data_IF_469089741450
#
_entry.id   IF_469089741450
#
_cell.length_a   1.000
_cell.length_b   1.000
_cell.length_c   1.000
_cell.angle_alpha   90.00
_cell.angle_beta   90.00
_cell.angle_gamma   90.00
#
_symmetry.space_group_name_H-M   'P 1'
#
loop_
_entity.id
_entity.type
_entity.pdbx_description
1 polymer ?
#
# COMPACT_ATOMS: atom_id res chain seq x y z
N UNK A 1 -24.12 -1.59 11.68
CA UNK A 1 -23.30 -0.83 10.59
C UNK A 1 -22.27 -2.29 10.99
N UNK A 2 -21.92 -3.02 9.17
CA UNK A 2 -20.90 -4.55 10.03
C UNK A 2 -19.70 -3.68 9.95
N UNK A 3 -18.40 -4.55 10.27
CA UNK A 3 -17.32 -4.68 10.72
C UNK A 3 -16.71 -3.50 10.00
N UNK A 4 -15.96 -2.45 10.46
CA UNK A 4 -14.98 -1.45 9.84
C UNK A 4 -13.99 -2.21 10.38
N UNK A 5 -12.98 -3.34 10.24
CA UNK A 5 -12.27 -4.11 10.13
C UNK A 5 -11.26 -4.36 9.49
N UNK A 6 -9.81 -4.21 9.66
CA UNK A 6 -8.56 -4.13 8.73
C UNK A 6 -9.11 -5.48 8.03
N UNK A 7 -8.77 -5.85 6.86
CA UNK A 7 -9.25 -7.71 6.32
C UNK A 7 -7.84 -8.85 7.04
N UNK A 8 -8.30 -9.78 7.22
CA UNK A 8 -7.07 -10.69 7.74
C UNK A 8 -6.16 -10.70 6.21
N UNK A 9 -6.75 -10.89 5.47
CA UNK A 9 -5.42 -10.90 4.48
C UNK A 9 -6.24 -9.52 3.36
N UNK A 10 -4.88 -9.17 2.38
CA UNK A 10 -4.88 -8.51 1.23
C UNK A 10 -4.52 -8.67 0.11
N UNK A 11 -4.14 -9.09 -0.54
CA UNK A 11 -3.70 -9.58 -1.92
C UNK A 11 -3.23 -7.97 -2.89
N UNK A 12 -1.67 -8.26 -3.16
CA UNK A 12 -1.43 -6.94 -3.69
C UNK A 12 -0.93 -7.75 -5.40
N UNK A 13 -0.78 -6.23 -6.18
CA UNK A 13 -0.15 -6.94 -7.66
C UNK A 13 0.74 -5.49 -8.01
N UNK A 14 1.67 -5.92 -8.18
CA UNK A 14 2.55 -5.06 -8.76
C UNK A 14 2.10 -4.71 -10.18
N UNK A 15 2.09 -3.38 -10.24
CA UNK A 15 1.52 -2.39 -11.28
C UNK A 15 2.29 -1.12 -11.05
N UNK A 16 3.69 -1.34 -10.98
CA UNK A 16 4.39 -0.08 -10.42
C UNK A 16 5.54 0.06 -11.85
N UNK A 17 5.63 -1.25 -12.41
CA UNK A 17 6.50 -1.78 -13.72
C UNK A 17 7.85 -2.10 -13.33
N UNK A 18 8.64 -1.54 -13.99
CA UNK A 18 10.05 -1.48 -13.78
C UNK A 18 10.92 -0.52 -12.62
N UNK A 19 11.57 -1.40 -11.67
CA UNK A 19 12.49 -0.44 -10.54
C UNK A 19 13.40 0.81 -11.49
N UNK A 20 13.77 2.13 -10.84
CA UNK A 20 13.57 3.08 -11.00
C UNK A 20 15.18 3.21 -10.41
N UNK A 21 15.87 4.20 -11.51
CA UNK A 21 17.12 4.40 -10.99
C UNK A 21 17.63 4.62 -9.07
N UNK A 22 16.69 5.53 -9.07
CA UNK A 22 16.23 6.12 -7.71
C UNK A 22 15.43 5.12 -6.47
N UNK A 23 15.21 3.95 -6.78
CA UNK A 23 14.58 3.57 -6.03
C UNK A 23 15.21 2.94 -4.67
N UNK A 24 14.24 3.29 -3.28
CA UNK A 24 15.15 3.11 -1.89
C UNK A 24 15.02 1.18 -1.63
N UNK A 25 15.54 1.01 -1.57
CA UNK A 25 15.48 -0.74 -1.21
C UNK A 25 16.59 -1.89 -1.97
N UNK A 26 16.34 -3.19 -1.51
CA UNK A 26 17.21 -3.71 -2.25
C UNK A 26 16.90 -5.01 -3.30
N UNK A 27 17.29 -5.51 -4.23
CA UNK A 27 16.36 -6.28 -5.18
C UNK A 27 15.11 -6.03 -5.58
N UNK A 28 14.71 -7.06 -5.07
CA UNK A 28 12.46 -6.58 -5.28
C UNK A 28 11.89 -6.37 -4.53
N UNK A 29 12.44 -5.54 -3.25
CA UNK A 29 11.91 -5.13 -2.23
C UNK A 29 12.25 -3.57 -2.10
N UNK A 30 11.42 -2.74 -3.02
CA UNK A 30 12.13 -1.66 -3.28
C UNK A 30 10.67 -0.70 -3.29
N UNK A 31 11.00 0.78 -2.93
CA UNK A 31 9.49 1.55 -3.13
C UNK A 31 10.46 2.90 -4.10
N UNK A 32 9.46 3.63 -4.41
CA UNK A 32 9.55 5.30 -5.02
C UNK A 32 9.80 6.32 -3.64
N UNK A 33 10.99 6.86 -3.54
CA UNK A 33 11.16 7.94 -2.46
C UNK A 33 10.15 9.24 -3.01
N UNK A 34 9.47 9.06 -3.99
CA UNK A 34 8.53 10.21 -4.43
C UNK A 34 7.39 10.07 -3.32
N UNK A 35 7.06 8.86 -3.06
CA UNK A 35 6.13 8.78 -1.96
C UNK A 35 6.31 9.98 -0.52
N UNK A 36 7.29 10.04 -0.28
CA UNK A 36 7.45 11.07 0.48
C UNK A 36 7.50 12.66 0.55
N UNK A 37 7.20 13.12 -0.87
CA UNK A 37 6.97 14.54 -0.99
C UNK A 37 5.50 14.37 -1.69
N UNK A 38 5.04 13.66 -1.88
CA UNK A 38 3.15 13.28 -2.04
C UNK A 38 2.43 14.27 -0.65
N UNK A 39 1.14 14.90 -0.98
CA UNK A 39 0.26 15.70 0.19
C UNK A 39 0.01 14.65 0.77
N UNK A 40 0.29 13.33 1.05
CA UNK A 40 -0.73 12.48 1.99
C UNK A 40 0.37 12.15 3.29
N UNK A 41 -0.73 12.02 4.53
CA UNK A 41 -0.17 11.46 5.59
C UNK A 41 0.70 10.73 6.08
N UNK A 42 1.63 10.76 6.95
CA UNK A 42 2.73 9.89 7.07
C UNK A 42 2.46 8.83 7.28
N UNK A 43 1.47 8.12 7.93
CA UNK A 43 0.89 6.72 7.74
C UNK A 43 0.82 5.94 6.68
N UNK A 44 0.34 6.46 5.67
CA UNK A 44 0.01 6.49 4.21
C UNK A 44 1.27 6.33 3.32
N UNK A 45 2.46 7.56 3.65
CA UNK A 45 3.71 7.22 2.92
C UNK A 45 4.34 5.77 3.85
N UNK A 46 4.19 5.19 5.18
CA UNK A 46 5.00 4.25 5.64
C UNK A 46 4.53 3.15 5.10
N UNK A 47 3.05 2.81 4.92
CA UNK A 47 2.16 1.78 4.84
C UNK A 47 2.25 1.69 3.33
N UNK A 48 2.58 2.26 2.45
CA UNK A 48 3.06 2.55 0.71
C UNK A 48 4.09 1.61 0.71
N UNK A 49 5.52 2.24 1.63
CA UNK A 49 6.62 1.36 1.25
C UNK A 49 6.59 0.36 1.94
N UNK A 50 5.99 0.05 3.11
CA UNK A 50 5.82 -1.30 3.40
C UNK A 50 4.97 -2.60 2.45
N UNK A 51 3.86 -2.51 1.73
CA UNK A 51 3.01 -2.86 1.10
C UNK A 51 4.27 -3.15 -0.27
N UNK A 52 5.00 -2.10 -0.73
CA UNK A 52 6.40 -2.32 -1.55
C UNK A 52 6.73 -3.48 -1.06
N UNK A 53 7.05 -3.77 -0.10
CA UNK A 53 8.12 -4.68 0.71
C UNK A 53 7.01 -6.06 0.78
N UNK A 54 5.75 -6.49 0.24
CA UNK A 54 5.09 -7.82 0.21
C UNK A 54 4.99 -8.15 -0.71
N UNK A 55 5.14 -6.82 -2.04
CA UNK A 55 4.75 -7.21 -3.47
C UNK A 55 5.28 -8.69 -3.98
N UNK A 56 6.58 -8.91 -3.55
CA UNK A 56 7.24 -10.28 -4.34
C UNK A 56 6.13 -11.47 -3.76
N UNK A 57 5.90 -11.44 -2.25
CA UNK A 57 5.03 -12.62 -1.48
C UNK A 57 3.56 -12.30 -2.10
N UNK A 58 3.24 -11.30 -2.67
CA UNK A 58 1.89 -10.84 -3.47
C UNK A 58 0.91 -11.31 -2.66
N UNK A 59 0.95 -10.83 -0.59
CA UNK A 59 -0.22 -10.82 -0.28
C UNK A 59 0.75 -10.24 0.94
N UNK A 60 -0.54 -9.34 1.57
CA UNK A 60 0.14 -9.14 3.39
C UNK A 60 -1.48 -9.31 4.28
N UNK A 61 -0.94 -9.91 5.36
CA UNK A 61 -2.23 -9.78 6.64
C UNK A 61 -2.29 -9.18 7.44
N UNK A 62 -2.92 -8.65 8.42
CA UNK A 62 -3.55 -8.12 9.16
C UNK A 62 -2.53 -8.11 9.84
N UNK A 63 -1.43 -9.00 10.76
CA UNK A 63 -0.76 -9.01 11.65
C UNK A 63 0.59 -8.46 11.10
N UNK A 64 0.61 -8.18 9.79
CA UNK A 64 1.99 -7.68 8.78
C UNK A 64 1.71 -5.91 8.47
N UNK A 65 0.38 -6.08 8.15
CA UNK A 65 0.32 -4.84 8.16
C UNK A 65 0.25 -3.88 9.40
N UNK A 66 -0.13 -4.76 10.69
CA UNK A 66 -0.32 -3.79 12.04
C UNK A 66 1.64 -3.93 12.28
N UNK A 67 2.37 -4.94 11.77
CA UNK A 67 3.44 -4.56 12.11
C UNK A 67 4.19 -3.19 11.22
N UNK A 68 3.70 -3.15 10.13
CA UNK A 68 3.94 -1.92 8.80
C UNK A 68 3.94 -0.31 9.52
N UNK A 69 2.70 -0.52 10.66
CA UNK A 69 2.27 0.73 11.50
C UNK A 69 1.86 0.93 13.03
N UNK A 70 3.37 0.01 13.30
CA UNK A 70 3.17 -0.41 14.87
C UNK A 70 2.51 0.66 15.66
N UNK A 71 2.05 0.31 16.73
CA UNK A 71 1.16 0.92 17.66
C UNK A 71 -0.11 1.90 16.94
N UNK A 72 0.01 1.79 15.84
CA UNK A 72 -1.63 1.90 15.14
C UNK A 72 -2.87 1.20 15.48
N UNK A 73 -3.67 1.33 15.77
CA UNK A 73 -5.35 1.00 15.57
C UNK A 73 -5.69 0.60 14.52
N UNK A 74 -6.34 -0.87 14.21
CA UNK A 74 -6.49 -1.30 12.47
C UNK A 74 -7.72 -0.06 11.86
N UNK A 75 -8.37 0.87 12.72
CA UNK A 75 -9.00 2.37 11.90
C UNK A 75 -7.88 2.63 11.36
N UNK A 76 -6.71 3.21 12.13
CA UNK A 76 -5.73 4.14 11.49
C UNK A 76 -4.84 3.64 10.18
N UNK A 77 -4.87 2.27 10.18
CA UNK A 77 -4.37 1.60 8.80
C UNK A 77 -5.61 1.60 7.91
N UNK A 78 -6.62 1.19 8.08
CA UNK A 78 -7.80 1.29 7.31
C UNK A 78 -7.54 2.60 6.71
N UNK A 79 -8.16 3.37 7.09
CA UNK A 79 -7.75 4.91 6.53
C UNK A 79 -6.42 5.32 6.07
N UNK A 80 -5.34 4.48 6.34
CA UNK A 80 -4.21 5.02 5.28
C UNK A 80 -4.27 4.27 4.46
N UNK A 81 -4.95 2.96 3.93
CA UNK A 81 -5.34 2.31 3.18
C UNK A 81 -6.23 3.06 2.01
N UNK A 82 -7.47 3.49 2.28
CA UNK A 82 -8.56 4.47 2.01
C UNK A 82 -7.85 5.67 1.04
N UNK A 83 -6.91 6.29 2.47
CA UNK A 83 -6.29 7.54 1.80
C UNK A 83 -4.93 6.92 0.07
N UNK A 84 -3.94 6.41 0.61
CA UNK A 84 -3.59 5.44 -0.89
C UNK A 84 -4.86 5.36 -1.93
N UNK A 85 -5.41 4.51 -1.57
CA UNK A 85 -6.86 4.59 -2.93
C UNK A 85 -7.15 5.87 -3.19
N UNK A 86 -7.35 6.75 -2.73
CA UNK A 86 -7.90 7.93 -2.48
C UNK A 86 -6.86 8.76 -3.80
N UNK A 87 -5.50 9.02 -3.65
CA UNK A 87 -4.56 9.56 -4.02
C UNK A 87 -4.11 8.32 -5.19
N UNK A 88 -4.90 7.22 -5.18
CA UNK A 88 -4.61 6.46 -6.83
C UNK A 88 -3.24 5.17 -6.60
N UNK A 89 -2.46 5.43 -5.64
CA UNK A 89 -1.57 4.69 -5.36
C UNK A 89 -1.82 2.99 -5.47
N UNK A 90 -2.75 3.16 -5.11
CA UNK A 90 -3.16 1.61 -4.74
C UNK A 90 -5.24 1.44 -5.44
N UNK A 91 -5.12 0.68 -6.24
CA UNK A 91 -6.64 0.43 -7.26
C UNK A 91 -6.51 -0.88 -6.51
N UNK A 92 -8.28 -0.56 -6.39
CA UNK A 92 -8.54 -1.77 -5.42
C UNK A 92 -9.38 -2.40 -7.20
N UNK A 93 -8.70 -3.97 -6.88
CA UNK A 93 -9.42 -5.02 -8.31
C UNK A 93 -10.39 -5.23 -7.75
N UNK A 94 -11.77 -5.45 -8.55
CA UNK A 94 -12.72 -5.96 -7.87
C UNK A 94 -12.93 -7.28 -8.81
N UNK A 95 -13.66 -8.46 -7.70
CA UNK A 95 -13.77 -9.70 -8.87
C UNK A 95 -14.03 -11.25 -7.58
N UNK A 96 -13.65 -10.96 -6.22
CA UNK A 96 -12.51 -11.71 -5.67
C UNK A 96 -13.40 -11.65 -4.05
N UNK A 97 -13.43 -12.64 -3.73
CA UNK A 97 -13.71 -12.80 -1.91
C UNK A 97 -12.54 -12.05 -1.07
N UNK A 98 -11.41 -11.71 -1.31
CA UNK A 98 -10.36 -11.24 -0.54
C UNK A 98 -10.27 -10.27 -1.49
N UNK A 99 -9.79 -8.73 -0.58
CA UNK A 99 -9.47 -7.48 -1.08
C UNK A 99 -8.36 -7.37 -2.08
N UNK A 100 -8.59 -7.00 -2.82
CA UNK A 100 -7.27 -6.81 -3.62
C UNK A 100 -6.50 -5.90 -4.24
N UNK A 101 -5.23 -5.27 -4.03
CA UNK A 101 -4.98 -3.99 -4.49
C UNK A 101 -4.25 -4.10 -5.74
N UNK A 102 -3.79 -3.26 -6.75
CA UNK A 102 -2.71 -2.92 -7.50
C UNK A 102 -2.17 -2.04 -6.88
N UNK A 103 -1.05 -2.11 -6.49
CA UNK A 103 0.12 -1.16 -6.04
C UNK A 103 0.51 -0.32 -7.44
N UNK A 104 0.35 1.29 -7.41
CA UNK A 104 1.06 1.71 -8.24
C UNK A 104 2.09 2.46 -8.11
N UNK A 105 2.83 3.19 -9.12
CA UNK A 105 3.99 3.93 -9.12
C UNK A 105 3.45 5.36 -8.30
N UNK A 106 4.22 5.78 -7.55
CA UNK A 106 3.85 6.88 -6.58
C UNK A 106 4.12 8.37 -7.79
N UNK A 107 5.09 8.08 -9.07
CA UNK A 107 4.76 9.23 -9.94
C UNK A 107 3.48 9.90 -10.10
N UNK A 108 2.67 8.47 -10.28
CA UNK A 108 1.25 8.43 -10.65
C UNK A 108 0.03 9.20 -9.84
N UNK A 109 0.83 9.64 -8.75
CA UNK A 109 -0.18 10.02 -7.76
C UNK A 109 -0.45 10.90 -7.85
N UNK A 110 -1.30 11.90 -8.10
CA UNK A 110 -2.11 12.84 -8.02
C UNK A 110 -2.64 13.48 -9.45
N UNK A 111 -2.14 12.53 -10.96
CA UNK A 111 -2.88 12.94 -11.90
C UNK A 111 -4.19 13.24 -12.11
N UNK A 112 -5.51 12.96 -11.35
CA UNK A 112 -6.67 13.02 -11.64
C UNK A 112 -7.48 14.01 -11.22
#
# INVERSE_FOLDING_TARGET
MEGGGLPEVVRLRDARGERPENAAGIGLFWYEPEVWALPISPSARVLYAGLCSFLAPGEINRKDLRGTLKDHPDERIAGALDELVGHGLLVPVSGGATPTYEVRPARDAGER
#
